data_IF_435672719135
#
_entry.id   IF_435672719135
#
_cell.length_a   1.000
_cell.length_b   1.000
_cell.length_c   1.000
_cell.angle_alpha   90.00
_cell.angle_beta   90.00
_cell.angle_gamma   90.00
#
_symmetry.space_group_name_H-M   'P 1'
#
loop_
_entity.id
_entity.type
_entity.pdbx_description
1 polymer ?
#
# COMPACT_ATOMS: atom_id res chain seq x y z
N UNK A 1 -0.86 21.04 -12.16
CA UNK A 1 0.08 20.24 -11.36
C UNK A 1 0.51 19.41 -12.25
N UNK A 2 1.70 19.13 -11.59
CA UNK A 2 2.87 18.53 -12.77
C UNK A 2 2.11 17.14 -12.17
N UNK A 3 2.66 15.86 -13.55
CA UNK A 3 1.92 14.79 -13.45
C UNK A 3 2.81 13.83 -12.94
N UNK A 4 2.13 13.13 -11.43
CA UNK A 4 3.29 12.39 -10.86
C UNK A 4 4.26 11.59 -11.30
N UNK A 5 5.34 11.70 -11.92
CA UNK A 5 6.32 10.93 -12.48
C UNK A 5 6.23 9.79 -11.73
N UNK A 6 5.98 8.88 -12.41
CA UNK A 6 5.90 7.46 -12.52
C UNK A 6 6.81 7.37 -11.23
N UNK A 7 6.91 6.67 -10.12
CA UNK A 7 8.01 6.14 -9.50
C UNK A 7 8.86 5.29 -10.08
N UNK A 8 9.93 5.05 -10.34
CA UNK A 8 10.63 4.20 -11.55
C UNK A 8 10.54 2.86 -10.55
N UNK A 9 10.56 2.55 -9.45
CA UNK A 9 10.34 1.50 -8.65
C UNK A 9 8.80 0.78 -8.53
N UNK A 10 7.54 1.26 -8.78
CA UNK A 10 6.75 1.09 -8.55
C UNK A 10 5.77 0.71 -10.04
N UNK A 11 5.60 -0.87 -9.80
CA UNK A 11 4.94 -1.76 -10.94
C UNK A 11 3.86 -1.47 -11.17
N UNK A 12 3.22 -1.73 -12.71
CA UNK A 12 1.87 -1.56 -12.97
C UNK A 12 1.10 -2.00 -11.39
N UNK A 13 1.16 -3.44 -11.30
CA UNK A 13 0.52 -3.61 -10.02
C UNK A 13 0.48 -3.43 -9.06
N UNK A 14 1.74 -3.00 -8.31
CA UNK A 14 1.78 -2.26 -7.30
C UNK A 14 0.68 -1.20 -7.43
N UNK A 15 0.67 -0.42 -8.70
CA UNK A 15 -0.04 0.60 -8.43
C UNK A 15 -1.63 0.69 -8.43
N UNK A 16 -1.77 -0.55 -9.65
CA UNK A 16 -3.34 -0.95 -9.47
C UNK A 16 -4.07 -1.26 -8.09
N UNK A 17 -3.05 -1.97 -7.31
CA UNK A 17 -2.90 -2.47 -5.90
C UNK A 17 -3.35 -0.86 -4.68
N UNK A 18 -2.15 0.22 -5.01
CA UNK A 18 -2.53 1.34 -4.42
C UNK A 18 -4.13 1.63 -4.62
N UNK A 19 -4.54 1.97 -6.28
CA UNK A 19 -5.55 2.58 -6.59
C UNK A 19 -6.83 1.64 -5.87
N UNK A 20 -7.16 0.28 -5.53
CA UNK A 20 -7.97 -0.10 -5.14
C UNK A 20 -7.88 0.17 -3.68
N UNK A 21 -6.58 0.61 -2.96
CA UNK A 21 -6.66 1.04 -1.24
C UNK A 21 -7.35 2.06 -1.92
N UNK A 22 -6.84 2.74 -2.39
CA UNK A 22 -8.01 4.70 -2.13
C UNK A 22 -8.67 4.65 -2.33
N UNK A 23 -9.43 3.44 -3.04
CA UNK A 23 -10.92 3.47 -3.63
C UNK A 23 -11.74 2.67 -2.63
N UNK A 24 -11.36 2.04 -1.17
CA UNK A 24 -11.55 1.86 -0.01
C UNK A 24 -12.51 2.75 0.70
N UNK A 25 -13.59 2.62 1.41
CA UNK A 25 -14.60 3.55 2.12
C UNK A 25 -13.57 3.77 3.28
N UNK A 26 -13.44 5.23 4.09
CA UNK A 26 -12.70 5.55 5.15
C UNK A 26 -11.27 6.02 5.05
N UNK A 27 -10.40 5.52 3.51
CA UNK A 27 -9.29 5.49 3.56
C UNK A 27 -9.04 7.31 2.50
N UNK A 28 -8.28 7.57 3.21
CA UNK A 28 -8.34 9.37 2.71
C UNK A 28 -7.21 9.45 1.53
N UNK A 29 -5.82 8.46 1.87
CA UNK A 29 -5.48 8.40 1.02
C UNK A 29 -3.94 7.67 1.22
N UNK A 30 -3.32 7.09 -0.07
CA UNK A 30 -2.02 6.16 0.24
C UNK A 30 -0.85 6.96 0.00
N UNK A 31 0.17 7.02 0.85
CA UNK A 31 1.05 7.71 0.61
C UNK A 31 2.48 6.69 0.62
N UNK A 32 3.30 6.88 -0.80
CA UNK A 32 4.44 5.74 -0.78
C UNK A 32 6.07 6.14 -0.06
N UNK A 33 6.23 5.33 0.65
CA UNK A 33 7.70 5.70 1.35
C UNK A 33 8.88 4.71 0.79
N UNK A 34 9.42 4.49 1.43
CA UNK A 34 11.08 3.79 1.15
C UNK A 34 10.92 2.66 -0.16
N UNK A 35 11.93 2.22 -0.90
CA UNK A 35 11.79 1.53 -1.58
C UNK A 35 13.05 0.62 -1.21
N UNK A 36 12.65 -0.88 -0.75
CA UNK A 36 13.93 -2.09 -0.57
C UNK A 36 13.86 -2.83 -2.00
N UNK A 37 15.26 -2.85 -2.44
CA UNK A 37 15.45 -3.55 -3.65
C UNK A 37 15.90 -4.89 -3.10
N UNK A 38 15.21 -6.27 -3.90
CA UNK A 38 16.26 -7.48 -3.52
C UNK A 38 15.20 -8.30 -2.06
N UNK A 39 14.25 -7.15 -1.63
CA UNK A 39 13.94 -8.01 -0.39
C UNK A 39 12.42 -8.78 -0.75
N UNK A 40 11.86 -9.14 -0.48
CA UNK A 40 10.34 -9.99 -0.61
C UNK A 40 9.69 -10.46 0.67
N UNK A 41 8.27 -9.80 0.31
CA UNK A 41 7.23 -10.53 1.38
C UNK A 41 7.25 -11.85 1.67
N UNK A 42 7.99 -12.43 1.76
CA UNK A 42 8.24 -14.37 1.55
C UNK A 42 7.30 -15.05 0.02
N UNK A 43 8.35 -14.30 -0.97
CA UNK A 43 7.71 -15.40 -1.99
C UNK A 43 6.03 -14.57 -2.40
N UNK A 44 5.51 -13.48 -1.94
CA UNK A 44 4.24 -12.61 -2.59
C UNK A 44 4.44 -12.21 -4.41
N UNK A 45 3.09 -12.60 -4.80
CA UNK A 45 3.22 -11.86 -6.09
C UNK A 45 3.17 -10.27 -6.21
N UNK A 46 3.64 -9.79 -7.07
CA UNK A 46 3.99 -8.55 -7.28
C UNK A 46 2.54 -7.54 -7.37
N UNK A 47 2.66 -6.48 -6.43
CA UNK A 47 1.25 -5.59 -6.17
C UNK A 47 0.62 -6.36 -5.06
N UNK A 48 0.99 -7.81 -4.47
CA UNK A 48 0.27 -8.26 -3.12
C UNK A 48 0.90 -6.92 -2.23
N UNK A 49 -0.23 -6.74 -0.94
CA UNK A 49 -0.25 -6.06 0.25
C UNK A 49 -0.30 -6.79 1.25
N UNK A 50 0.76 -6.27 2.34
CA UNK A 50 0.70 -6.56 4.02
C UNK A 50 0.85 -5.47 4.73
N UNK A 51 -0.02 -5.26 5.43
CA UNK A 51 -0.01 -4.32 7.04
C UNK A 51 0.88 -4.75 8.10
N UNK A 52 1.74 -4.47 8.28
CA UNK A 52 2.81 -3.89 9.27
C UNK A 52 2.47 -4.04 10.74
N UNK A 53 1.92 -2.49 11.07
CA UNK A 53 1.17 -2.26 11.68
C UNK A 53 0.47 -1.33 12.19
N UNK A 54 -1.00 -1.02 12.58
CA UNK A 54 -1.06 0.49 12.51
C UNK A 54 -0.78 1.94 13.44
N UNK A 55 -0.83 2.82 13.18
CA UNK A 55 0.33 3.71 13.52
C UNK A 55 -1.25 4.70 13.91
N UNK A 56 -1.07 5.95 14.42
CA UNK A 56 -2.06 7.00 14.48
C UNK A 56 -1.85 7.53 13.09
N UNK A 57 -3.11 7.39 12.89
CA UNK A 57 -3.67 8.12 11.53
C UNK A 57 -3.85 6.91 10.68
N UNK A 58 -3.66 5.86 10.63
CA UNK A 58 -3.92 4.44 9.61
C UNK A 58 -2.76 3.71 9.92
N UNK A 59 -2.03 3.10 8.72
CA UNK A 59 -0.93 1.44 8.47
C UNK A 59 -0.31 1.88 8.19
N UNK A 60 0.85 1.42 8.87
CA UNK A 60 2.16 1.03 7.65
C UNK A 60 1.74 -0.30 7.34
N UNK A 61 1.92 -0.04 6.10
CA UNK A 61 1.93 -1.10 4.93
C UNK A 61 2.66 -1.20 4.14
N UNK A 62 3.29 -2.70 3.63
CA UNK A 62 4.19 -2.80 2.40
C UNK A 62 4.13 -3.42 1.26
N UNK A 63 4.22 -3.09 -0.33
CA UNK A 63 3.76 -3.90 -1.34
C UNK A 63 5.12 -4.59 -2.02
N UNK A 64 4.69 -5.69 -2.52
CA UNK A 64 5.72 -6.30 -3.34
C UNK A 64 5.79 -5.86 -4.55
N UNK A 65 7.02 -5.33 -5.11
CA UNK A 65 7.12 -4.82 -6.53
C UNK A 65 7.76 -6.13 -7.04
N UNK A 66 7.83 -5.60 -8.36
CA UNK A 66 9.44 -6.91 -8.91
C UNK A 66 10.38 -6.42 -8.43
N UNK A 67 11.00 -5.56 -7.92
CA UNK A 67 12.22 -5.70 -7.94
C UNK A 67 12.61 -5.72 -6.23
N UNK A 68 11.75 -5.72 -5.58
CA UNK A 68 12.05 -5.93 -4.07
C UNK A 68 10.40 -5.21 -3.14
N UNK A 69 10.45 -4.78 -2.13
CA UNK A 69 9.85 -3.99 -1.24
C UNK A 69 9.24 -2.67 -1.54
N UNK A 70 8.29 -2.38 -1.30
CA UNK A 70 7.94 -0.50 -1.11
C UNK A 70 7.00 -0.57 0.05
N UNK A 71 7.14 0.60 1.24
CA UNK A 71 6.67 1.04 1.81
C UNK A 71 5.47 1.84 1.34
N UNK A 72 4.64 1.53 2.09
CA UNK A 72 2.77 2.61 2.21
C UNK A 72 2.51 3.10 3.34
N UNK A 73 2.44 4.39 3.77
CA UNK A 73 1.44 4.55 4.90
C UNK A 73 0.13 4.72 4.09
N UNK A 74 -0.99 4.32 4.45
CA UNK A 74 -2.94 3.73 4.82
C UNK A 74 -3.11 5.19 5.08
N UNK A 75 -3.50 6.26 4.82
CA UNK A 75 -3.62 7.06 5.89
C UNK A 75 -5.62 6.53 5.18
N UNK A 76 -6.12 7.02 7.35
CA UNK A 76 -7.62 6.67 7.43
C UNK A 76 -8.40 7.83 8.05
N UNK A 77 -9.79 7.83 7.63
CA UNK A 77 -10.55 8.62 8.79
C UNK A 77 -10.40 7.98 9.62
N UNK A 78 -10.97 8.46 11.17
CA UNK A 78 -10.88 8.25 12.32
C UNK A 78 -12.24 7.59 12.68
N UNK A 79 -11.69 6.49 13.17
CA UNK A 79 -13.02 5.43 13.63
C UNK A 79 -13.62 4.30 12.49
N UNK A 80 -12.78 4.27 11.25
CA UNK A 80 -12.25 3.48 10.34
C UNK A 80 -11.45 2.30 9.97
N UNK A 81 -10.64 2.19 11.33
CA UNK A 81 -9.46 1.23 11.35
C UNK A 81 -9.88 -0.28 10.96
N UNK A 82 -10.61 -0.78 11.84
CA UNK A 82 -11.04 -2.19 11.99
C UNK A 82 -11.60 -2.27 9.86
N UNK A 83 -12.69 -2.03 9.71
CA UNK A 83 -13.50 -1.42 8.84
C UNK A 83 -12.57 -2.07 7.47
N UNK A 84 -11.28 -0.93 7.64
CA UNK A 84 -10.15 -1.14 6.64
C UNK A 84 -9.43 -1.88 7.13
N UNK A 85 -9.00 -2.05 7.75
CA UNK A 85 -8.18 -3.19 7.98
C UNK A 85 -8.57 -4.64 7.16
N UNK A 86 -9.61 -4.77 8.23
CA UNK A 86 -10.42 -6.45 6.81
C UNK A 86 -10.72 -6.27 5.53
N UNK A 87 -10.89 -4.79 5.05
CA UNK A 87 -11.25 -4.79 3.85
C UNK A 87 -10.00 -4.81 3.17
N UNK A 88 -9.14 -4.72 3.73
CA UNK A 88 -7.42 -4.41 2.55
C UNK A 88 -7.08 -5.90 2.51
N UNK A 89 -7.38 -6.70 4.00
CA UNK A 89 -6.81 -8.53 3.75
C UNK A 89 -8.15 -9.72 2.96
N UNK A 90 -9.07 -8.66 2.41
CA UNK A 90 -9.77 -8.92 1.51
C UNK A 90 -9.30 -9.21 0.28
N UNK A 91 -8.39 -7.74 -0.09
CA UNK A 91 -7.63 -7.78 -1.05
C UNK A 91 -6.97 -8.68 -1.69
N UNK A 92 -6.05 -9.50 -0.53
CA UNK A 92 -4.86 -10.38 -0.84
C UNK A 92 -4.99 -11.22 -2.29
#
# INVERSE_FOLDING_TARGET
>A
MPSRGRHQSTSKECQRAIEKIEALEGVVGVIIGRSYGGKSLGGSRTGAIKIQRQQPGGFKAVTQTAKGLQELFIRIETGCEEQVADSIEKLK
#
